data_IF_560820448729
#
_entry.id   IF_560820448729
#
_cell.length_a   1.000
_cell.length_b   1.000
_cell.length_c   1.000
_cell.angle_alpha   90.00
_cell.angle_beta   90.00
_cell.angle_gamma   90.00
#
_symmetry.space_group_name_H-M   'P 1'
#
loop_
_entity.id
_entity.type
_entity.pdbx_description
1 polymer ?
#
# COMPACT_ATOMS: atom_id res chain seq x y z
N UNK A 1 12.36 17.44 19.49
CA UNK A 1 13.06 16.31 18.96
C UNK A 1 12.99 15.75 17.21
N UNK A 2 13.41 15.98 16.49
CA UNK A 2 13.91 15.38 14.92
C UNK A 2 13.11 13.69 15.15
N UNK A 3 12.17 13.88 14.28
CA UNK A 3 11.38 12.48 14.38
C UNK A 3 12.39 11.80 13.63
N UNK A 4 12.61 10.13 14.32
CA UNK A 4 12.93 9.20 13.22
C UNK A 4 13.03 9.51 11.86
N UNK A 5 12.00 9.41 11.06
CA UNK A 5 11.67 9.87 9.63
C UNK A 5 12.93 10.66 9.32
N UNK A 6 13.27 12.01 9.80
CA UNK A 6 13.94 13.46 9.32
C UNK A 6 15.22 12.62 9.71
N UNK A 7 15.63 11.93 10.48
CA UNK A 7 17.10 12.00 11.00
C UNK A 7 17.53 10.28 9.87
N UNK A 8 16.81 9.53 9.35
CA UNK A 8 17.09 8.62 8.17
C UNK A 8 16.60 8.77 6.79
N UNK A 9 15.80 9.94 6.60
CA UNK A 9 15.68 9.93 5.28
C UNK A 9 16.10 11.19 4.67
N UNK A 10 16.50 11.82 5.62
CA UNK A 10 17.07 13.36 5.08
C UNK A 10 18.65 13.28 4.66
N UNK A 11 18.88 13.38 3.54
CA UNK A 11 20.36 13.65 3.34
C UNK A 11 21.02 15.21 2.70
N UNK A 12 22.14 15.59 3.42
CA UNK A 12 22.32 16.92 3.22
C UNK A 12 22.42 16.89 1.47
N UNK A 13 22.70 16.32 0.67
CA UNK A 13 22.93 16.45 -0.75
C UNK A 13 22.28 15.85 -1.57
N UNK A 14 21.37 15.20 -0.70
CA UNK A 14 19.93 14.88 -1.35
C UNK A 14 18.51 15.11 -1.17
N UNK A 15 18.50 15.77 -0.47
CA UNK A 15 17.22 16.32 0.39
C UNK A 15 16.51 15.17 0.86
N UNK A 16 15.35 15.19 0.86
CA UNK A 16 14.24 13.98 1.10
C UNK A 16 13.88 12.81 0.25
N UNK A 17 15.31 12.71 -0.97
CA UNK A 17 14.83 12.06 -1.92
C UNK A 17 14.74 10.04 -1.43
N UNK A 18 16.28 9.81 -0.55
CA UNK A 18 16.39 8.93 0.28
C UNK A 18 14.57 8.65 1.35
N UNK A 19 14.03 9.33 1.82
CA UNK A 19 12.69 9.24 2.20
C UNK A 19 11.67 7.57 1.75
N UNK A 20 11.59 8.16 0.53
CA UNK A 20 11.02 6.77 -0.11
C UNK A 20 11.69 6.04 0.12
N UNK A 21 12.68 5.28 -0.52
CA UNK A 21 13.44 4.11 0.45
C UNK A 21 13.10 4.08 1.61
N UNK A 22 13.80 4.48 2.86
CA UNK A 22 13.55 4.41 3.86
C UNK A 22 11.67 3.86 4.61
N UNK A 23 10.70 4.58 3.57
CA UNK A 23 9.32 3.87 4.08
C UNK A 23 9.38 2.68 3.68
N UNK A 24 9.54 2.58 1.99
CA UNK A 24 9.51 1.40 0.87
C UNK A 24 9.95 0.21 1.98
N UNK A 25 11.08 0.45 2.48
CA UNK A 25 12.01 -0.81 3.66
C UNK A 25 11.27 -1.40 4.76
N UNK A 26 10.99 0.13 5.28
CA UNK A 26 10.89 -0.12 6.96
C UNK A 26 9.41 -0.31 7.26
N UNK A 27 9.06 0.60 6.49
CA UNK A 27 7.19 0.38 6.89
C UNK A 27 6.29 -0.36 5.91
N UNK A 28 6.73 0.26 4.11
CA UNK A 28 5.51 -0.85 3.71
C UNK A 28 5.66 -2.45 3.37
N UNK A 29 7.25 -2.88 3.53
CA UNK A 29 7.35 -3.79 3.49
C UNK A 29 6.90 -4.91 4.51
N UNK A 30 7.26 -4.89 5.79
CA UNK A 30 6.46 -5.65 7.11
C UNK A 30 5.05 -5.39 7.13
N UNK A 31 4.19 -4.12 6.62
CA UNK A 31 3.03 -4.27 6.92
C UNK A 31 2.39 -4.87 5.49
N UNK A 32 2.89 -5.59 4.13
CA UNK A 32 2.72 -6.13 3.62
C UNK A 32 2.53 -7.68 3.55
N UNK A 33 3.58 -7.89 4.08
CA UNK A 33 3.59 -9.17 5.23
C UNK A 33 2.99 -9.78 5.90
N UNK A 34 2.75 -8.41 6.63
CA UNK A 34 1.28 -8.99 8.09
C UNK A 34 0.35 -8.73 7.06
N UNK A 35 -0.36 -8.34 6.01
CA UNK A 35 -0.95 -8.00 5.21
C UNK A 35 -1.05 -9.71 4.30
N UNK A 36 -0.27 -9.99 4.03
CA UNK A 36 -0.50 -11.12 3.61
C UNK A 36 -0.68 -12.18 4.23
N UNK A 37 0.71 -12.64 5.20
CA UNK A 37 0.51 -13.97 6.41
C UNK A 37 0.36 -13.57 7.49
N UNK A 38 0.11 -12.41 7.91
CA UNK A 38 0.13 -12.56 9.46
C UNK A 38 -1.37 -11.56 10.23
N UNK A 39 -1.17 -11.04 10.65
CA UNK A 39 -2.61 -10.55 11.58
C UNK A 39 -3.41 -9.58 11.14
N UNK A 40 -2.91 -8.75 9.78
CA UNK A 40 -3.47 -8.15 8.63
C UNK A 40 -4.16 -8.80 7.72
N UNK A 41 -4.25 -9.70 7.83
CA UNK A 41 -4.34 -10.75 6.48
C UNK A 41 -6.67 -10.68 6.19
N UNK A 42 -7.35 -10.03 7.27
CA UNK A 42 -8.69 -9.85 7.04
C UNK A 42 -8.61 -8.02 6.73
N UNK A 43 -7.78 -7.38 6.91
CA UNK A 43 -7.69 -5.73 7.21
C UNK A 43 -7.42 -5.63 8.16
N UNK A 44 -7.89 -4.10 8.74
CA UNK A 44 -7.23 -3.72 10.07
C UNK A 44 -6.60 -2.26 10.36
N UNK A 45 -6.50 -1.65 10.94
CA UNK A 45 -5.46 -1.14 11.30
C UNK A 45 -3.79 -1.16 11.86
N UNK A 46 -2.51 -0.31 11.82
CA UNK A 46 -1.79 -0.56 12.21
C UNK A 46 -1.07 0.60 12.57
N UNK A 47 -0.86 0.82 14.36
CA UNK A 47 -0.23 1.93 14.55
C UNK A 47 1.50 1.70 14.85
N UNK A 48 2.28 2.71 14.19
CA UNK A 48 3.57 3.16 13.95
C UNK A 48 4.34 3.72 14.74
N UNK A 49 4.95 3.17 15.37
CA UNK A 49 5.75 4.27 16.82
C UNK A 49 7.02 3.97 16.45
N UNK A 50 7.85 4.88 17.46
CA UNK A 50 10.08 4.87 17.29
C UNK A 50 9.34 4.16 18.69
N UNK A 51 9.93 3.44 19.04
CA UNK A 51 10.52 3.34 20.06
C UNK A 51 12.63 2.60 20.16
N UNK A 52 13.29 3.16 21.09
CA UNK A 52 14.86 3.06 21.10
C UNK A 52 15.46 2.74 19.79
N UNK A 53 14.89 4.03 19.07
CA UNK A 53 15.40 4.38 17.54
C UNK A 53 15.09 3.03 16.63
N UNK A 54 14.29 2.73 17.09
CA UNK A 54 13.53 1.42 16.10
C UNK A 54 11.98 1.35 15.75
N UNK A 55 11.44 0.99 14.85
CA UNK A 55 10.09 0.82 13.97
C UNK A 55 9.38 -0.04 15.27
N UNK A 56 8.62 -0.08 15.63
CA UNK A 56 7.47 -0.85 16.36
C UNK A 56 6.30 -0.94 15.61
N UNK A 57 5.18 -2.22 15.44
CA UNK A 57 4.32 -2.29 14.57
C UNK A 57 3.18 -2.47 15.69
N UNK A 58 2.17 -2.28 16.31
CA UNK A 58 1.37 -2.30 16.78
C UNK A 58 -0.02 -2.81 16.15
N UNK A 59 -0.65 -4.26 15.58
CA UNK A 59 -1.74 -4.30 15.08
C UNK A 59 -2.69 -4.14 16.31
N UNK A 60 -3.27 -3.05 15.56
CA UNK A 60 -5.02 -3.02 16.26
C UNK A 60 -6.29 -3.24 15.66
N UNK A 61 -6.65 -4.80 15.77
CA UNK A 61 -7.62 -5.43 15.95
C UNK A 61 -9.10 -4.63 16.17
N UNK A 62 -9.18 -3.48 15.68
CA UNK A 62 -10.60 -2.75 15.15
C UNK A 62 -11.09 -3.40 14.46
N UNK A 63 -12.56 -4.12 14.61
CA UNK A 63 -13.23 -5.20 13.88
C UNK A 63 -13.62 -4.63 12.45
N UNK A 64 -12.68 -4.46 11.26
CA UNK A 64 -12.97 -3.57 10.04
C UNK A 64 -14.42 -4.36 9.40
N UNK A 65 -15.83 -4.04 9.71
CA UNK A 65 -16.40 -5.10 8.81
C UNK A 65 -15.94 -5.16 7.29
N UNK A 66 -16.28 -6.14 7.03
CA UNK A 66 -15.89 -6.86 5.30
C UNK A 66 -15.74 -5.95 4.66
N UNK A 67 -15.04 -5.28 3.56
CA UNK A 67 -14.74 -5.46 2.28
C UNK A 67 -16.10 -5.56 1.18
N UNK A 68 -16.98 -5.41 0.86
CA UNK A 68 -18.07 -5.40 -0.19
C UNK A 68 -16.98 -6.20 -0.72
N UNK A 69 -17.20 -7.50 -1.87
CA UNK A 69 -16.71 -7.96 -3.41
C UNK A 69 -17.18 -6.93 -3.95
N UNK A 70 -16.61 -6.40 -5.03
CA UNK A 70 -16.80 -5.54 -6.05
C UNK A 70 -15.85 -6.01 -6.98
N UNK A 71 -16.14 -7.34 -7.41
CA UNK A 71 -15.30 -7.98 -9.10
C UNK A 71 -14.87 -6.54 -10.01
N UNK A 72 -13.93 -6.75 -10.61
CA UNK A 72 -13.39 -6.40 -11.80
C UNK A 72 -13.02 -7.20 -12.94
N UNK A 73 -14.16 -8.04 -13.35
CA UNK A 73 -13.69 -8.96 -14.66
C UNK A 73 -13.15 -8.06 -15.89
N UNK A 74 -11.71 -7.99 -16.20
CA UNK A 74 -11.49 -7.84 -17.47
C UNK A 74 -11.88 -9.01 -18.80
N UNK A 75 -12.76 -9.27 -19.00
CA UNK A 75 -13.09 -10.30 -20.17
C UNK A 75 -14.08 -9.47 -20.71
N UNK A 76 -12.80 -9.05 -22.42
CA UNK A 76 -13.74 -9.31 -23.33
C UNK A 76 -14.04 -8.54 -24.06
N UNK A 77 -14.12 -7.60 -24.93
CA UNK A 77 -14.70 -7.16 -25.84
C UNK A 77 -14.28 -7.43 -27.39
N UNK A 78 -14.67 -8.99 -27.69
CA UNK A 78 -14.72 -9.61 -29.28
C UNK A 78 -15.34 -8.72 -29.76
N UNK A 79 -15.87 -7.89 -30.58
CA UNK A 79 -16.92 -7.61 -31.48
C UNK A 79 -16.52 -6.22 -32.20
N UNK A 80 -15.57 -6.10 -32.99
CA UNK A 80 -15.45 -5.17 -34.08
C UNK A 80 -15.30 -6.12 -35.66
N UNK A 81 -16.65 -6.58 -36.04
CA UNK A 81 -17.02 -6.36 -37.61
C UNK A 81 -18.65 -6.72 -37.37
N UNK A 82 -19.27 -6.19 -38.60
CA UNK A 82 -19.55 -5.41 -39.65
C UNK A 82 -19.99 -4.23 -40.45
N UNK A 83 -19.17 -3.24 -40.72
CA UNK A 83 -19.57 -2.36 -41.70
C UNK A 83 -20.10 -2.76 -42.98
N UNK A 84 -21.47 -3.24 -43.24
CA UNK A 84 -22.49 -3.11 -44.66
C UNK A 84 -23.18 -3.29 -44.45
N UNK A 85 -23.93 -2.11 -44.79
CA UNK A 85 -25.07 -1.66 -45.14
C UNK A 85 -25.43 -0.42 -44.91
N UNK A 86 -25.41 0.34 -45.59
CA UNK A 86 -26.65 1.51 -46.45
C UNK A 86 -26.40 2.03 -47.67
N UNK A 87 -27.24 1.84 -48.78
CA UNK A 87 -26.66 2.16 -49.80
C UNK A 87 -27.84 3.83 -50.01
N UNK A 88 -26.83 5.25 -50.45
CA UNK A 88 -28.25 6.01 -51.53
C UNK A 88 -27.06 6.19 -52.38
#
# INVERSE_FOLDING_TARGET
MPTWLSVKGYDRLMGARPLGRIIQEHVKKPIAEELLFGRLNNGGAVRVRVEEGRLVFECLEETVPKPREGGETLEEDDSITPEMVNGV
#
